data_IF_780910118237
#
_entry.id   IF_780910118237
#
_cell.length_a   1.000
_cell.length_b   1.000
_cell.length_c   1.000
_cell.angle_alpha   90.00
_cell.angle_beta   90.00
_cell.angle_gamma   90.00
#
_symmetry.space_group_name_H-M   'P 1'
#
loop_
_entity.id
_entity.type
_entity.pdbx_description
1 polymer ?
#
# COMPACT_ATOMS: atom_id res chain seq x y z
N UNK A 1 -25.74 -28.73 7.72
CA UNK A 1 -26.34 -27.79 8.56
C UNK A 1 -26.31 -26.39 7.80
N UNK A 2 -27.47 -26.47 6.99
CA UNK A 2 -27.46 -25.64 5.95
C UNK A 2 -27.00 -24.54 6.90
N UNK A 3 -25.95 -23.39 6.12
CA UNK A 3 -25.38 -21.90 6.24
C UNK A 3 -26.78 -21.04 5.86
N UNK A 4 -27.33 -20.16 6.61
CA UNK A 4 -28.33 -18.72 5.77
C UNK A 4 -27.36 -18.22 4.67
N UNK A 5 -28.24 -17.91 3.64
CA UNK A 5 -27.23 -16.96 2.69
C UNK A 5 -26.90 -15.84 3.21
N UNK A 6 -27.63 -15.27 4.59
CA UNK A 6 -27.05 -14.11 5.04
C UNK A 6 -25.45 -14.21 6.06
N UNK A 7 -25.50 -15.40 6.01
CA UNK A 7 -24.05 -15.48 6.93
C UNK A 7 -23.04 -15.70 5.58
N UNK A 8 -23.38 -16.26 4.27
CA UNK A 8 -22.06 -16.19 2.86
C UNK A 8 -22.24 -14.89 2.90
N UNK A 9 -22.95 -13.74 2.73
CA UNK A 9 -22.79 -12.50 2.04
C UNK A 9 -22.29 -11.53 3.26
N UNK A 10 -22.37 -11.82 4.78
CA UNK A 10 -21.53 -11.30 5.48
C UNK A 10 -20.20 -11.38 5.82
N UNK A 11 -19.54 -12.91 5.83
CA UNK A 11 -18.81 -13.92 5.73
C UNK A 11 -17.71 -13.11 4.82
N UNK A 12 -18.07 -12.70 3.79
CA UNK A 12 -17.53 -12.36 2.40
C UNK A 12 -17.27 -10.79 2.62
N UNK A 13 -17.98 -10.38 2.80
CA UNK A 13 -17.66 -8.75 3.14
C UNK A 13 -16.42 -8.49 4.41
N UNK A 14 -16.69 -9.19 5.24
CA UNK A 14 -15.46 -9.60 6.59
C UNK A 14 -14.37 -9.66 5.85
N UNK A 15 -14.26 -11.38 5.31
CA UNK A 15 -13.02 -11.27 4.44
C UNK A 15 -12.22 -10.65 3.55
N UNK A 16 -13.25 -10.39 3.01
CA UNK A 16 -12.73 -8.69 1.96
C UNK A 16 -11.93 -8.04 2.51
N UNK A 17 -13.01 -7.38 3.89
CA UNK A 17 -11.88 -6.41 4.49
C UNK A 17 -10.85 -6.73 5.00
N UNK A 18 -10.69 -7.59 5.37
CA UNK A 18 -9.26 -8.62 5.93
C UNK A 18 -8.28 -8.60 5.17
N UNK A 19 -8.54 -8.75 4.11
CA UNK A 19 -7.60 -9.05 3.19
C UNK A 19 -7.11 -7.74 2.36
N UNK A 20 -8.57 -6.59 2.18
CA UNK A 20 -7.82 -5.21 2.12
C UNK A 20 -6.89 -4.16 3.11
N UNK A 21 -7.23 -4.50 4.44
CA UNK A 21 -6.59 -4.11 5.23
C UNK A 21 -5.07 -4.73 5.40
N UNK A 22 -5.02 -6.17 5.08
CA UNK A 22 -3.72 -6.67 4.87
C UNK A 22 -2.67 -6.29 4.01
N UNK A 23 -3.37 -5.52 2.77
CA UNK A 23 -2.80 -5.15 1.57
C UNK A 23 -2.30 -3.40 1.85
N UNK A 24 -3.20 -2.71 2.60
CA UNK A 24 -2.87 -1.76 3.18
C UNK A 24 -1.95 -1.62 4.36
N UNK A 25 -1.95 -2.53 5.33
CA UNK A 25 -1.11 -2.17 6.46
C UNK A 25 0.03 -2.72 6.49
N UNK A 26 0.26 -4.28 5.14
CA UNK A 26 1.64 -4.99 4.95
C UNK A 26 1.32 -6.13 5.80
N UNK A 27 0.27 -6.11 6.15
CA UNK A 27 0.17 -7.55 7.16
C UNK A 27 -0.27 -9.12 6.07
N UNK A 28 0.83 -9.38 5.35
CA UNK A 28 0.41 -10.71 4.53
C UNK A 28 0.54 -11.47 4.81
N UNK A 29 1.31 -11.93 5.81
CA UNK A 29 1.14 -13.29 6.40
C UNK A 29 -0.32 -13.76 6.73
N UNK A 30 -0.91 -12.34 7.74
CA UNK A 30 -2.24 -13.00 8.22
C UNK A 30 -3.45 -12.53 7.18
N UNK A 31 -3.26 -11.57 6.06
CA UNK A 31 -3.77 -11.40 4.74
C UNK A 31 -4.09 -13.11 4.20
N UNK A 32 -2.81 -13.46 4.38
CA UNK A 32 -3.13 -15.03 3.11
C UNK A 32 -4.30 -16.29 3.69
N UNK A 33 -3.96 -16.23 5.31
CA UNK A 33 -4.56 -16.85 5.97
C UNK A 33 -6.18 -16.77 5.63
N UNK A 34 -6.83 -15.74 5.19
CA UNK A 34 -8.00 -15.33 4.72
C UNK A 34 -8.64 -15.16 3.12
N UNK A 35 -7.47 -15.76 2.34
CA UNK A 35 -7.90 -16.23 1.15
C UNK A 35 -8.46 -17.24 0.69
N UNK A 36 -8.00 -18.62 1.35
CA UNK A 36 -8.59 -19.94 1.42
C UNK A 36 -10.36 -19.64 2.31
N UNK A 37 -10.84 -19.28 2.46
CA UNK A 37 -11.84 -19.21 3.75
C UNK A 37 -12.84 -18.30 2.26
N UNK A 38 -12.36 -16.92 2.03
CA UNK A 38 -13.05 -16.41 0.69
C UNK A 38 -13.39 -17.28 -0.48
N UNK A 39 -12.33 -17.98 -0.53
CA UNK A 39 -12.35 -18.33 -2.08
C UNK A 39 -13.60 -19.67 -1.83
N UNK A 40 -13.99 -20.29 -1.13
CA UNK A 40 -14.99 -20.94 -0.89
C UNK A 40 -16.06 -21.06 -0.71
N UNK A 41 -16.48 -19.08 0.05
CA UNK A 41 -17.58 -18.24 -0.04
C UNK A 41 -18.09 -18.05 -1.14
N UNK A 42 -17.26 -17.81 -2.28
CA UNK A 42 -17.43 -17.23 -3.30
C UNK A 42 -18.03 -17.70 -4.64
N UNK A 43 -18.55 -18.95 -4.50
CA UNK A 43 -19.14 -20.02 -5.33
C UNK A 43 -20.40 -19.40 -5.50
N UNK A 44 -21.05 -18.85 -4.07
CA UNK A 44 -22.54 -17.95 -4.03
C UNK A 44 -22.39 -16.67 -4.38
N UNK A 45 -21.32 -15.96 -4.52
CA UNK A 45 -21.23 -14.15 -4.71
C UNK A 45 -20.62 -13.75 -5.67
N UNK A 46 -21.24 -13.55 -7.06
CA UNK A 46 -20.39 -12.91 -7.83
C UNK A 46 -20.75 -11.39 -8.50
N UNK A 47 -20.77 -10.41 -7.10
CA UNK A 47 -20.93 -9.10 -7.24
C UNK A 47 -19.90 -8.37 -7.39
N UNK A 48 -19.65 -7.52 -8.74
CA UNK A 48 -18.77 -7.41 -9.26
C UNK A 48 -17.32 -6.77 -8.45
N UNK A 49 -18.09 -5.61 -7.51
CA UNK A 49 -16.97 -5.22 -6.84
C UNK A 49 -15.82 -6.40 -6.06
N UNK A 50 -16.97 -7.43 -5.52
CA UNK A 50 -16.17 -8.59 -4.61
C UNK A 50 -15.07 -9.55 -5.74
N UNK A 51 -15.27 -9.57 -6.51
CA UNK A 51 -14.94 -10.34 -7.60
C UNK A 51 -13.54 -9.07 -7.83
N UNK A 52 -13.53 -8.41 -8.11
CA UNK A 52 -12.34 -7.31 -7.97
C UNK A 52 -11.67 -7.19 -6.81
N UNK A 53 -12.31 -6.86 -5.46
CA UNK A 53 -11.53 -7.01 -4.47
C UNK A 53 -10.87 -7.87 -4.23
N UNK A 54 -11.09 -9.40 -4.14
CA UNK A 54 -11.29 -10.41 -3.91
C UNK A 54 -9.66 -10.70 -4.82
N UNK A 55 -9.60 -10.68 -6.25
CA UNK A 55 -8.96 -10.75 -7.04
C UNK A 55 -7.29 -9.70 -6.62
N UNK A 56 -7.94 -8.62 -7.21
CA UNK A 56 -6.79 -7.76 -6.53
C UNK A 56 -6.15 -7.95 -5.48
N UNK A 57 -6.73 -8.00 -4.32
CA UNK A 57 -6.04 -7.56 -3.32
C UNK A 57 -5.41 -9.44 -2.95
N UNK A 58 -6.09 -10.58 -2.74
CA UNK A 58 -5.03 -12.04 -3.42
C UNK A 58 -4.22 -11.85 -3.76
N UNK A 59 -4.27 -11.38 -4.96
CA UNK A 59 -3.04 -11.69 -5.63
C UNK A 59 -1.68 -10.61 -5.80
N UNK A 60 -1.86 -9.47 -4.88
CA UNK A 60 -0.93 -8.52 -3.90
C UNK A 60 -0.76 -9.09 -2.95
N UNK A 61 -1.33 -9.89 -2.39
CA UNK A 61 -0.97 -10.53 -1.09
C UNK A 61 0.37 -11.75 -1.21
N UNK A 62 0.01 -12.38 -2.23
CA UNK A 62 0.55 -13.33 -2.82
C UNK A 62 1.90 -13.05 -3.28
N UNK A 63 1.77 -12.30 -4.31
CA UNK A 63 3.06 -11.63 -5.00
C UNK A 63 4.21 -11.09 -4.37
N UNK A 64 3.79 -10.31 -3.38
CA UNK A 64 4.38 -9.68 -2.02
C UNK A 64 4.92 -10.62 -1.71
N UNK A 65 4.45 -11.59 -1.21
CA UNK A 65 4.89 -12.85 -0.25
C UNK A 65 5.96 -13.68 -1.10
N UNK A 66 6.01 -13.34 -2.30
CA UNK A 66 6.85 -14.59 -3.22
C UNK A 66 8.20 -13.81 -2.98
N UNK A 67 7.95 -11.88 -3.30
CA UNK A 67 9.18 -11.24 -3.45
C UNK A 67 10.01 -11.12 -2.03
N UNK A 68 9.42 -11.63 -0.62
CA UNK A 68 9.90 -11.93 0.20
C UNK A 68 10.38 -13.47 0.81
N UNK A 69 10.08 -14.23 -0.20
CA UNK A 69 10.36 -15.18 -0.38
C UNK A 69 11.41 -16.43 -1.29
N UNK A 70 12.70 -16.64 -0.24
CA UNK A 70 13.73 -17.16 -0.67
C UNK A 70 14.15 -17.98 -1.41
N UNK A 71 13.29 -19.28 -0.58
CA UNK A 71 13.29 -20.35 -1.79
C UNK A 71 12.95 -20.74 -2.60
N UNK A 72 13.65 -20.39 -3.50
CA UNK A 72 13.72 -20.48 -5.52
C UNK A 72 12.23 -21.47 -5.25
N UNK A 73 11.97 -22.50 -5.35
CA UNK A 73 10.83 -23.35 -5.34
C UNK A 73 9.81 -22.76 -4.35
N UNK A 74 9.45 -22.44 -3.35
CA UNK A 74 8.16 -21.64 -2.87
C UNK A 74 8.12 -20.56 -3.76
N UNK A 75 8.64 -19.96 -3.67
CA UNK A 75 8.90 -18.50 -4.27
C UNK A 75 8.06 -18.57 -6.24
N UNK A 76 8.32 -19.30 -6.71
CA UNK A 76 8.25 -19.84 -8.26
C UNK A 76 6.40 -20.24 -7.86
N UNK A 77 6.06 -20.71 -6.91
CA UNK A 77 4.95 -21.71 -7.09
C UNK A 77 3.83 -20.23 -6.21
N UNK A 78 4.39 -19.27 -5.70
CA UNK A 78 3.40 -18.39 -5.15
C UNK A 78 3.45 -17.46 -6.33
N UNK A 79 4.25 -17.23 -7.19
CA UNK A 79 3.94 -16.23 -8.29
C UNK A 79 3.24 -17.27 -8.94
N UNK A 80 2.90 -18.16 -9.61
CA UNK A 80 1.95 -18.78 -10.38
C UNK A 80 0.46 -18.68 -9.58
N UNK A 81 0.55 -18.66 -8.53
CA UNK A 81 -0.63 -18.70 -7.79
C UNK A 81 -1.26 -17.31 -7.81
N UNK A 82 -0.34 -16.36 -7.95
CA UNK A 82 -0.67 -14.92 -7.80
C UNK A 82 -0.90 -14.40 -8.95
N UNK A 83 -0.13 -15.19 -10.29
CA UNK A 83 -0.69 -15.22 -11.93
C UNK A 83 -1.81 -15.81 -12.20
N UNK A 84 -2.22 -16.11 -11.60
CA UNK A 84 -4.11 -17.03 -11.51
C UNK A 84 -4.82 -15.86 -10.85
N UNK A 85 -4.64 -15.28 -9.89
CA UNK A 85 -5.66 -14.00 -9.40
C UNK A 85 -5.37 -13.09 -10.97
N UNK A 86 -4.03 -12.49 -11.35
CA UNK A 86 -4.24 -11.85 -12.55
C UNK A 86 -4.73 -11.91 -13.14
N UNK A 87 -4.51 -13.27 -13.79
CA UNK A 87 -5.47 -13.55 -15.16
C UNK A 87 -6.86 -13.89 -14.83
N UNK A 88 -7.71 -14.24 -13.90
CA UNK A 88 -8.98 -13.69 -13.34
C UNK A 88 -9.32 -12.74 -13.38
N UNK A 89 -8.35 -11.40 -13.12
CA UNK A 89 -8.64 -10.24 -13.13
C UNK A 89 -8.88 -9.61 -14.17
N UNK A 90 -7.92 -9.83 -15.18
CA UNK A 90 -8.00 -9.80 -16.99
C UNK A 90 -8.64 -9.88 -17.65
N UNK A 91 -10.00 -11.57 -17.19
CA UNK A 91 -10.82 -12.06 -17.94
C UNK A 91 -12.15 -11.32 -17.32
N UNK A 92 -12.09 -10.93 -16.12
CA UNK A 92 -12.98 -10.14 -15.82
C UNK A 92 -13.42 -8.47 -16.16
N UNK A 93 -11.96 -8.24 -16.55
CA UNK A 93 -12.23 -7.13 -17.19
C UNK A 93 -12.45 -6.95 -19.20
N UNK A 94 -12.05 -7.83 -19.32
CA UNK A 94 -12.48 -8.55 -21.16
C UNK A 94 -14.28 -8.78 -20.96
N UNK A 95 -14.40 -9.62 -19.68
CA UNK A 95 -15.95 -9.82 -20.11
C UNK A 95 -17.01 -8.92 -19.62
N UNK A 96 -16.78 -8.41 -18.40
CA UNK A 96 -17.57 -7.78 -17.83
C UNK A 96 -17.45 -5.77 -18.48
N UNK A 97 -16.00 -5.23 -18.92
CA UNK A 97 -15.79 -3.94 -18.46
C UNK A 97 -15.35 -3.61 -17.09
N UNK A 98 -15.06 -2.03 -17.13
CA UNK A 98 -15.35 -1.81 -16.10
C UNK A 98 -13.51 -1.37 -15.59
N UNK A 99 -13.36 -0.09 -14.38
CA UNK A 99 -12.60 0.25 -14.89
C UNK A 99 -11.82 -0.31 -13.68
N UNK A 100 -10.62 -1.38 -13.85
CA UNK A 100 -9.98 -2.41 -12.97
C UNK A 100 -8.48 -2.45 -13.48
N UNK A 101 -8.37 -1.96 -14.71
CA UNK A 101 -7.15 -1.73 -15.83
C UNK A 101 -5.87 -1.24 -14.82
N UNK A 102 -5.92 -0.74 -13.97
CA UNK A 102 -4.88 0.03 -13.32
C UNK A 102 -4.19 -1.15 -12.19
N UNK A 103 -5.46 -1.92 -11.52
CA UNK A 103 -5.38 -2.64 -10.38
C UNK A 103 -4.38 -4.00 -11.49
N UNK A 104 -4.99 -4.42 -12.71
CA UNK A 104 -4.23 -5.59 -13.39
C UNK A 104 -2.98 -4.97 -13.43
N UNK A 105 -2.53 -4.04 -14.10
CA UNK A 105 -1.34 -3.47 -13.91
C UNK A 105 -0.34 -3.24 -12.61
N UNK A 106 -0.96 -3.04 -11.80
CA UNK A 106 -0.02 -2.65 -10.74
C UNK A 106 0.16 -3.99 -10.14
N UNK A 107 -0.90 -5.41 -10.05
CA UNK A 107 -0.47 -6.88 -9.99
C UNK A 107 0.42 -7.28 -10.85
N UNK A 108 0.56 -7.02 -12.43
CA UNK A 108 1.29 -7.19 -13.22
C UNK A 108 2.83 -6.50 -12.75
N UNK A 109 3.07 -5.39 -12.61
CA UNK A 109 4.28 -5.02 -11.80
C UNK A 109 4.63 -5.34 -10.63
N UNK A 110 3.45 -6.14 -9.41
CA UNK A 110 4.40 -7.08 -8.40
C UNK A 110 4.81 -8.10 -9.24
N UNK A 111 4.39 -9.16 -9.85
CA UNK A 111 4.71 -10.27 -10.48
C UNK A 111 6.18 -10.17 -11.35
N UNK A 112 6.28 -9.09 -11.61
CA UNK A 112 7.41 -8.85 -12.26
C UNK A 112 8.46 -8.87 -11.38
N UNK A 113 8.23 -7.65 -10.45
CA UNK A 113 9.04 -7.43 -9.06
C UNK A 113 9.09 -8.99 -8.46
N UNK A 114 8.32 -9.66 -8.73
CA UNK A 114 8.93 -11.43 -7.89
C UNK A 114 9.93 -12.16 -8.39
N UNK A 115 9.71 -11.92 -10.11
CA UNK A 115 10.45 -12.51 -10.88
C UNK A 115 11.94 -12.66 -10.71
N UNK A 116 12.37 -11.28 -10.40
CA UNK A 116 13.65 -11.24 -10.01
C UNK A 116 14.63 -11.54 -11.28
N UNK A 117 13.88 -11.50 -12.74
CA UNK A 117 14.61 -11.56 -14.12
C UNK A 117 14.78 -10.14 -14.88
N UNK A 118 13.78 -9.50 -14.15
CA UNK A 118 13.47 -7.67 -15.07
C UNK A 118 14.60 -7.11 -14.20
N UNK A 119 14.56 -6.35 -15.46
CA UNK A 119 15.86 -5.10 -15.36
C UNK A 119 15.03 -4.29 -14.34
N UNK A 120 15.49 -3.37 -13.89
CA UNK A 120 15.11 -2.05 -12.94
C UNK A 120 14.43 -1.63 -13.27
N UNK A 121 14.45 -0.95 -14.33
CA UNK A 121 13.73 0.05 -16.05
C UNK A 121 12.78 -0.60 -15.99
N UNK A 122 12.53 -1.69 -16.18
CA UNK A 122 11.13 -2.32 -16.84
C UNK A 122 10.52 -2.32 -15.40
N UNK A 123 10.68 -2.68 -14.59
CA UNK A 123 10.04 -2.91 -13.26
C UNK A 123 9.28 -1.46 -12.72
N UNK A 124 10.44 -0.41 -12.80
CA UNK A 124 9.65 1.19 -12.73
C UNK A 124 8.84 1.58 -13.68
N UNK A 125 9.36 1.11 -15.23
CA UNK A 125 8.32 1.67 -16.31
C UNK A 125 6.77 0.56 -15.83
N UNK A 126 6.58 -0.61 -15.19
CA UNK A 126 5.74 -1.13 -14.81
C UNK A 126 4.50 -0.59 -14.29
N UNK A 127 5.45 0.13 -12.97
CA UNK A 127 4.82 0.64 -11.51
C UNK A 127 4.48 2.08 -12.00
N UNK A 128 4.97 3.00 -13.24
CA UNK A 128 4.43 4.32 -13.53
C UNK A 128 3.36 3.95 -14.35
N UNK A 129 3.02 2.97 -14.92
CA UNK A 129 2.17 2.87 -15.83
C UNK A 129 0.59 2.26 -14.96
N UNK A 130 1.28 1.41 -13.95
CA UNK A 130 -0.34 1.24 -12.88
C UNK A 130 -0.39 2.46 -12.20
N UNK A 131 0.38 3.08 -12.00
CA UNK A 131 0.40 4.72 -11.04
C UNK A 131 -0.58 5.49 -11.97
N UNK A 132 0.06 6.24 -13.29
CA UNK A 132 -0.91 6.83 -14.02
C UNK A 132 -2.03 6.00 -14.68
N UNK A 133 -2.42 5.37 -14.76
CA UNK A 133 -3.68 4.50 -15.04
C UNK A 133 -4.58 4.70 -14.10
N UNK A 134 -4.24 4.64 -12.43
CA UNK A 134 -4.72 4.78 -11.40
C UNK A 134 -5.00 6.24 -11.33
N UNK A 135 -4.16 7.34 -11.67
CA UNK A 135 -4.60 8.48 -11.18
C UNK A 135 -5.53 8.94 -12.31
N UNK A 136 -5.05 8.77 -13.72
CA UNK A 136 -6.25 9.03 -14.75
C UNK A 136 -7.25 8.89 -14.15
N UNK A 137 -7.63 7.52 -13.84
CA UNK A 137 -9.12 6.84 -13.40
C UNK A 137 -9.82 7.67 -11.88
N UNK A 138 -9.08 8.44 -11.59
CA UNK A 138 -9.26 9.41 -10.20
C UNK A 138 -9.47 8.19 -8.89
N UNK A 139 -8.94 7.22 -8.80
CA UNK A 139 -8.69 6.28 -7.88
C UNK A 139 -7.27 6.66 -6.67
N UNK A 140 -7.55 7.95 -6.24
CA UNK A 140 -6.81 8.18 -5.04
C UNK A 140 -5.80 7.33 -4.11
N UNK A 141 -6.89 6.23 -3.59
CA UNK A 141 -6.03 5.51 -2.86
C UNK A 141 -4.87 4.44 -3.38
N UNK A 142 -5.89 3.95 -5.00
CA UNK A 142 -5.21 2.91 -5.14
C UNK A 142 -3.76 3.45 -6.01
N UNK A 143 -3.77 4.78 -6.66
CA UNK A 143 -2.47 5.47 -6.90
C UNK A 143 -1.66 5.64 -5.69
N UNK A 144 -2.32 6.01 -4.39
CA UNK A 144 -1.31 6.06 -3.18
C UNK A 144 -0.75 4.60 -2.68
N UNK A 145 -1.50 3.82 -2.70
CA UNK A 145 -0.86 2.40 -2.68
C UNK A 145 -0.16 1.90 -3.94
N UNK A 146 -0.41 2.12 -5.06
CA UNK A 146 1.24 1.83 -6.01
C UNK A 146 1.90 2.68 -5.78
N UNK A 147 2.06 3.66 -5.88
CA UNK A 147 3.15 4.55 -5.15
C UNK A 147 3.90 3.59 -3.96
N UNK A 148 3.56 3.90 -2.92
CA UNK A 148 3.69 2.76 -1.70
C UNK A 148 4.29 1.64 -2.04
N UNK A 149 3.94 0.88 -3.05
CA UNK A 149 4.82 -0.55 -3.30
C UNK A 149 5.39 -0.37 -4.10
N UNK A 150 5.58 0.55 -5.02
CA UNK A 150 6.65 0.99 -5.69
C UNK A 150 7.82 1.25 -5.40
N UNK A 151 7.82 1.89 -4.50
CA UNK A 151 8.79 2.80 -3.11
C UNK A 151 9.39 1.32 -2.22
N UNK A 152 8.70 0.70 -1.94
CA UNK A 152 8.37 -0.32 -0.79
C UNK A 152 9.83 -1.53 -0.92
N UNK A 153 9.17 -1.70 -2.74
CA UNK A 153 10.24 -2.52 -3.65
C UNK A 153 11.51 -2.28 -4.28
N UNK A 154 11.77 -0.53 -4.07
CA UNK A 154 13.22 -0.12 -4.70
C UNK A 154 13.72 -0.19 -3.22
N UNK A 155 13.50 0.43 -2.35
CA UNK A 155 13.97 0.57 -1.00
C UNK A 155 14.73 -0.85 -0.71
N UNK A 156 14.18 -2.11 -0.69
CA UNK A 156 14.63 -3.22 -0.60
C UNK A 156 15.41 -3.58 -1.29
N UNK A 157 15.56 -3.27 -2.36
CA UNK A 157 16.84 -3.67 -3.16
C UNK A 157 17.75 -2.49 -3.38
N UNK A 158 17.94 -1.40 -2.57
CA UNK A 158 19.21 -0.61 -2.03
C UNK A 158 19.77 -0.80 -1.07
N UNK A 159 21.20 -0.73 -1.35
CA UNK A 159 22.03 -1.01 -0.38
C UNK A 159 22.30 -0.11 0.85
N UNK A 160 21.56 0.48 0.94
CA UNK A 160 21.73 1.62 1.61
C UNK A 160 21.71 1.20 3.23
N UNK A 161 22.28 1.49 4.39
CA UNK A 161 21.86 1.42 5.77
C UNK A 161 20.40 1.90 6.05
N UNK A 162 20.42 2.81 5.86
CA UNK A 162 18.95 3.89 6.49
C UNK A 162 17.70 2.87 5.85
N UNK A 163 17.54 1.79 5.07
CA UNK A 163 16.45 1.51 4.32
C UNK A 163 16.03 0.26 5.32
N UNK A 164 16.87 -0.16 6.19
CA UNK A 164 17.05 -1.78 7.02
C UNK A 164 16.09 -1.49 8.10
N UNK A 165 16.52 -0.20 8.86
CA UNK A 165 15.54 0.19 9.89
C UNK A 165 14.10 -0.20 9.94
N UNK A 166 13.65 -0.39 9.10
CA UNK A 166 12.22 -0.64 9.03
C UNK A 166 11.56 -2.07 9.05
N UNK A 167 12.43 -2.91 9.17
CA UNK A 167 11.98 -3.90 9.48
C UNK A 167 12.59 -5.06 10.97
N UNK A 168 11.96 -4.22 11.80
CA UNK A 168 12.00 -4.32 13.13
C UNK A 168 10.61 -5.28 13.02
N UNK A 169 10.97 -6.53 12.96
CA UNK A 169 10.39 -7.67 13.82
C UNK A 169 9.11 -7.21 15.03
N UNK A 170 8.48 -6.80 15.52
CA UNK A 170 8.09 -6.83 16.71
C UNK A 170 7.98 -8.44 17.47
N UNK A 171 9.10 -8.68 17.95
CA UNK A 171 8.90 -9.62 18.78
C UNK A 171 8.72 -9.32 20.34
N UNK A 172 7.61 -9.85 20.68
CA UNK A 172 7.21 -9.58 22.15
C UNK A 172 8.18 -9.71 23.60
N UNK A 173 8.02 -8.47 24.12
CA UNK A 173 8.60 -7.92 25.66
C UNK A 173 8.62 -9.62 26.53
N UNK A 174 10.18 -9.90 26.57
CA UNK A 174 10.03 -10.08 28.07
C UNK A 174 11.21 -9.58 28.70
N UNK A 175 10.34 -9.16 29.74
CA UNK A 175 10.29 -7.95 31.10
C UNK A 175 11.81 -8.89 31.84
N UNK A 176 12.62 -8.64 32.25
CA UNK A 176 13.52 -8.80 33.38
C UNK A 176 15.02 -8.44 33.33
N UNK A 177 14.86 -7.45 34.43
CA UNK A 177 15.87 -6.30 34.26
C UNK A 177 17.04 -7.12 35.36
N UNK A 178 18.26 -6.78 36.02
CA UNK A 178 19.56 -7.13 35.79
C UNK A 178 20.31 -7.36 37.48
N UNK A 179 21.31 -7.90 37.71
CA UNK A 179 22.35 -7.77 38.97
C UNK A 179 23.82 -7.92 38.41
N UNK A 180 24.63 -7.02 38.57
CA UNK A 180 26.05 -6.85 39.50
C UNK A 180 27.19 -7.97 38.98
N UNK A 181 28.50 -7.20 38.58
CA UNK A 181 29.50 -7.81 39.38
C UNK A 181 30.70 -7.92 38.14
N UNK A 182 31.15 -6.65 38.03
CA UNK A 182 32.74 -6.10 38.78
C UNK A 182 34.13 -6.50 37.79
N UNK A 183 34.88 -5.79 37.24
CA UNK A 183 36.39 -5.78 37.12
C UNK A 183 37.01 -6.54 36.50
N UNK A 184 37.65 -5.71 35.42
CA UNK A 184 39.22 -5.71 35.18
C UNK A 184 39.87 -4.71 34.22
N UNK A 185 40.52 -3.98 35.06
CA UNK A 185 41.82 -2.44 34.12
C UNK A 185 42.76 -3.43 32.87
N UNK A 186 42.70 -2.87 31.86
CA UNK A 186 43.99 -2.57 31.41
C UNK A 186 43.49 -1.37 29.84
N UNK A 187 45.15 -1.07 30.10
CA UNK A 187 45.31 0.41 29.39
C UNK A 187 46.33 -0.46 28.48
N UNK A 188 46.71 0.49 27.87
CA UNK A 188 47.22 1.62 27.29
C UNK A 188 47.38 1.87 25.48
N UNK A 189 47.28 3.05 24.93
CA UNK A 189 47.89 3.74 23.75
C UNK A 189 47.46 2.67 22.50
N UNK A 190 47.21 3.59 21.42
CA UNK A 190 47.32 3.65 19.98
C UNK A 190 46.72 4.66 19.30
N UNK A 191 47.31 5.37 18.94
CA UNK A 191 47.27 6.40 17.86
C UNK A 191 46.71 6.00 16.52
N UNK A 192 45.58 6.29 16.02
CA UNK A 192 45.02 6.35 14.79
C UNK A 192 44.31 7.97 14.75
N UNK A 193 44.58 8.69 13.16
CA UNK A 193 44.24 9.53 12.97
C UNK A 193 43.05 9.37 12.14
N UNK A 194 41.89 9.81 13.24
CA UNK A 194 40.69 9.66 12.41
C UNK A 194 40.42 10.89 11.42
N UNK A 195 40.59 10.48 10.16
CA UNK A 195 40.08 10.80 8.79
C UNK A 195 38.80 10.24 8.87
N UNK A 196 38.08 11.22 8.94
CA UNK A 196 36.53 11.05 8.82
C UNK A 196 36.13 11.53 7.23
N UNK A 197 36.40 10.77 6.41
CA UNK A 197 36.05 9.96 5.16
C UNK A 197 34.65 10.60 4.57
N UNK A 198 34.33 11.86 4.19
CA UNK A 198 32.97 12.65 4.49
C UNK A 198 33.29 11.94 2.59
N UNK A 199 32.55 10.74 2.75
CA UNK A 199 32.53 9.89 1.32
C UNK A 199 30.97 9.35 1.02
N UNK A 200 30.41 9.87 1.10
CA UNK A 200 28.64 9.13 0.79
C UNK A 200 27.63 10.67 0.52
N UNK A 201 27.80 10.90 -0.62
CA UNK A 201 26.53 12.37 -0.54
C UNK A 201 26.37 12.64 -1.62
N UNK A 202 26.37 11.81 -3.38
CA UNK A 202 25.76 12.39 -4.26
C UNK A 202 25.68 10.89 -5.17
N UNK A 203 26.24 9.96 -5.21
CA UNK A 203 25.51 8.78 -5.89
C UNK A 203 24.45 8.02 -4.75
N UNK A 204 24.78 7.95 -3.55
CA UNK A 204 23.76 7.64 -2.42
C UNK A 204 22.68 8.20 -2.62
N UNK A 205 22.78 9.69 -2.68
CA UNK A 205 21.14 10.47 -2.97
C UNK A 205 20.12 9.96 -4.56
N UNK A 206 21.09 9.74 -5.42
CA UNK A 206 20.41 9.44 -7.14
C UNK A 206 19.52 7.83 -7.02
N UNK A 207 20.27 7.30 -6.13
CA UNK A 207 19.45 5.74 -6.03
C UNK A 207 18.39 5.71 -4.57
N UNK A 208 18.64 6.75 -4.21
CA UNK A 208 16.77 6.95 -3.25
C UNK A 208 16.22 7.98 -3.88
N UNK A 209 16.57 8.97 -4.53
CA UNK A 209 15.75 9.82 -4.97
C UNK A 209 13.97 9.45 -5.50
N UNK A 210 14.38 8.19 -6.34
CA UNK A 210 12.82 7.74 -7.18
C UNK A 210 11.80 7.23 -6.39
N UNK A 211 12.58 6.06 -5.00
CA UNK A 211 11.92 5.30 -4.03
C UNK A 211 11.40 6.59 -3.17
N UNK A 212 12.12 7.38 -2.32
CA UNK A 212 11.52 8.58 -1.80
C UNK A 212 10.82 9.53 -2.10
N UNK A 213 10.67 9.66 -3.58
CA UNK A 213 8.95 11.10 -4.07
C UNK A 213 8.49 9.82 -4.06
N UNK A 214 7.95 8.67 -4.69
CA UNK A 214 6.90 7.56 -4.64
C UNK A 214 6.43 7.61 -3.41
N UNK A 215 7.25 7.38 -2.22
CA UNK A 215 6.86 7.75 -1.10
C UNK A 215 5.84 8.90 -0.41
N UNK A 216 6.87 9.95 -0.69
CA UNK A 216 5.95 11.22 -0.17
C UNK A 216 4.32 11.24 -0.96
N UNK A 217 4.29 10.62 -2.38
CA UNK A 217 3.34 11.25 -3.63
C UNK A 217 2.64 9.90 -2.77
N UNK A 218 2.97 8.90 -2.04
CA UNK A 218 2.01 7.99 -1.14
C UNK A 218 1.36 8.42 -0.02
N UNK A 219 1.84 8.79 1.12
CA UNK A 219 1.59 9.65 1.94
C UNK A 219 0.49 10.79 1.86
N UNK A 220 1.39 11.85 1.12
CA UNK A 220 0.27 12.71 0.36
C UNK A 220 -0.89 12.59 -0.21
N UNK A 221 -1.34 11.36 -0.82
CA UNK A 221 -2.38 10.69 -1.71
C UNK A 221 -3.21 10.04 -0.15
N UNK A 222 -3.08 9.63 0.46
CA UNK A 222 -3.13 8.36 1.64
C UNK A 222 -3.84 10.02 2.40
N UNK A 223 -3.29 11.10 2.40
CA UNK A 223 -3.78 12.29 3.70
C UNK A 223 -4.78 12.66 2.96
N UNK A 224 -4.56 12.86 1.88
CA UNK A 224 -5.54 14.10 0.70
C UNK A 224 -7.34 12.39 1.09
N UNK A 225 -7.07 11.33 0.85
CA UNK A 225 -8.01 10.67 0.70
C UNK A 225 -8.55 10.25 2.20
N UNK A 226 -7.84 10.54 3.10
CA UNK A 226 -8.50 10.61 4.58
C UNK A 226 -7.61 9.42 5.15
N UNK A 227 -6.98 9.09 4.93
CA UNK A 227 -6.53 8.06 5.98
C UNK A 227 -5.46 7.77 7.00
N UNK A 228 -5.70 8.72 7.53
CA UNK A 228 -4.73 8.93 8.93
C UNK A 228 -3.86 8.12 9.41
N UNK A 229 -4.18 6.73 10.28
CA UNK A 229 -3.88 5.74 10.31
C UNK A 229 -2.92 5.59 9.53
N UNK A 230 -2.80 5.11 8.09
CA UNK A 230 -2.51 4.37 7.19
C UNK A 230 -1.02 6.12 6.86
N UNK A 231 -1.33 6.81 6.98
CA UNK A 231 -0.16 7.97 6.87
C UNK A 231 0.71 7.83 8.41
N UNK A 232 0.25 7.74 9.38
CA UNK A 232 1.33 7.47 11.15
C UNK A 232 1.83 6.44 10.64
N UNK A 233 1.34 5.25 10.12
CA UNK A 233 2.32 3.96 10.04
C UNK A 233 3.25 4.36 9.03
N UNK A 234 3.29 5.01 7.93
CA UNK A 234 4.11 5.05 6.96
C UNK A 234 5.40 6.16 7.58
N UNK A 235 4.90 7.34 8.37
CA UNK A 235 5.77 8.17 8.96
C UNK A 235 6.52 7.28 10.04
N UNK A 236 6.22 6.56 10.73
CA UNK A 236 6.61 5.52 12.09
C UNK A 236 7.40 4.24 10.96
N UNK A 237 7.07 4.24 9.80
CA UNK A 237 8.39 3.00 9.16
C UNK A 237 8.92 3.54 8.62
N UNK A 238 9.19 5.22 8.20
CA UNK A 238 10.14 5.41 7.49
C UNK A 238 10.66 7.11 7.69
N UNK A 239 10.80 6.84 9.10
CA UNK A 239 11.28 8.77 9.21
C UNK A 239 12.56 9.29 9.38
N UNK A 240 13.69 8.56 8.25
CA UNK A 240 14.46 9.06 7.98
C UNK A 240 14.28 9.65 6.94
N UNK A 241 13.30 9.52 5.61
CA UNK A 241 13.55 9.08 4.36
C UNK A 241 12.02 10.35 4.30
N UNK A 242 11.25 10.44 5.20
CA UNK A 242 9.75 11.59 4.88
C UNK A 242 9.83 12.31 5.92
N UNK A 243 10.13 13.84 6.08
CA UNK A 243 10.12 14.63 6.86
C UNK A 243 8.41 15.15 7.47
N UNK A 244 7.88 14.70 8.51
CA UNK A 244 6.78 15.53 9.00
C UNK A 244 6.40 16.73 8.53
N UNK A 245 7.07 17.80 8.87
CA UNK A 245 6.98 19.24 8.12
C UNK A 245 6.69 19.44 6.89
N UNK A 246 6.94 18.15 5.75
CA UNK A 246 6.13 18.16 4.56
C UNK A 246 4.37 17.93 4.16
N UNK A 247 4.24 17.43 5.08
CA UNK A 247 2.41 16.95 4.75
C UNK A 247 1.93 18.20 5.63
N UNK A 248 2.22 18.78 6.50
CA UNK A 248 1.14 19.67 7.26
C UNK A 248 1.27 21.34 6.60
N UNK A 249 1.85 21.09 5.66
CA UNK A 249 2.18 22.70 4.74
C UNK A 249 0.79 23.38 3.95
N UNK A 250 -0.12 22.06 3.85
CA UNK A 250 -0.87 22.16 3.17
C UNK A 250 -2.71 22.97 4.22
N UNK A 251 -2.49 22.78 5.25
CA UNK A 251 -3.68 23.67 6.25
C UNK A 251 -3.76 24.36 7.05
N UNK A 252 -2.27 25.55 7.02
CA UNK A 252 -1.87 26.52 7.54
C UNK A 252 -1.78 27.76 6.81
N UNK A 253 -2.87 28.10 5.46
CA UNK A 253 -3.16 29.41 5.28
C UNK A 253 -4.26 29.93 5.89
N UNK A 254 -3.83 31.04 6.27
CA UNK A 254 -5.08 31.74 7.24
C UNK A 254 -5.69 32.74 6.06
N UNK A 255 -7.02 32.39 6.08
CA UNK A 255 -8.14 33.18 5.34
C UNK A 255 -7.79 34.33 6.07
N UNK A 256 -7.64 35.14 5.00
CA UNK A 256 -7.43 37.09 4.88
C UNK A 256 -7.84 37.16 3.50
N UNK A 257 -9.03 37.40 4.39
CA UNK A 257 -10.64 37.99 3.06
C UNK A 257 -9.82 39.25 2.40
N UNK A 258 -9.77 39.36 1.21
CA UNK A 258 -9.65 40.54 0.40
C UNK A 258 -10.36 40.43 -0.86
N UNK A 259 -11.38 41.44 -0.89
CA UNK A 259 -12.11 41.71 -2.09
C UNK A 259 -11.21 42.30 -3.24
N UNK A 260 -11.04 42.15 -4.82
CA UNK A 260 -10.23 42.20 -5.89
C UNK A 260 -10.63 41.75 -6.98
N UNK A 261 -11.90 42.16 -7.70
CA UNK A 261 -12.21 41.58 -9.01
C UNK A 261 -10.89 41.39 -10.18
N UNK A 262 -9.94 40.35 -10.62
CA UNK A 262 -10.42 39.85 -12.16
C UNK A 262 -10.21 38.82 -12.69
N UNK A 263 -10.85 38.61 -13.54
CA UNK A 263 -10.92 37.37 -14.71
C UNK A 263 -9.67 36.71 -15.09
N UNK A 264 -9.78 35.24 -14.80
CA UNK A 264 -9.48 34.73 -16.24
C UNK A 264 -10.35 33.14 -16.44
N UNK A 265 -10.55 32.66 -17.85
CA UNK A 265 -11.38 31.83 -18.00
C UNK A 265 -10.60 30.64 -18.31
N UNK A 266 -10.43 29.86 -17.58
CA UNK A 266 -10.19 28.25 -18.18
C UNK A 266 -11.39 27.22 -18.57
N UNK A 267 -12.05 26.35 -18.84
CA UNK A 267 -12.92 25.93 -19.47
C UNK A 267 -13.25 24.76 -17.87
N UNK A 268 -14.28 24.95 -17.11
CA UNK A 268 -14.75 23.90 -16.68
C UNK A 268 -15.85 22.96 -17.48
N UNK A 269 -15.22 21.97 -18.41
CA UNK A 269 -16.12 21.47 -19.12
C UNK A 269 -16.16 19.94 -18.09
N UNK A 270 -17.65 19.99 -17.62
CA UNK A 270 -18.66 19.32 -17.26
C UNK A 270 -17.77 17.57 -17.36
N UNK A 271 -17.71 17.12 -15.63
CA UNK A 271 -17.39 16.08 -15.84
C UNK A 271 -18.51 15.30 -14.52
N UNK A 272 -19.74 15.35 -15.08
CA UNK A 272 -21.13 15.01 -14.26
C UNK A 272 -21.85 13.77 -15.03
N UNK A 273 -21.56 12.63 -14.39
CA UNK A 273 -22.21 11.79 -14.30
C UNK A 273 -21.59 10.13 -13.40
N UNK A 274 -20.50 9.96 -13.53
CA UNK A 274 -20.01 9.14 -12.54
C UNK A 274 -19.41 9.50 -11.19
N UNK A 275 -19.02 10.63 -11.29
CA UNK A 275 -18.93 10.91 -9.58
C UNK A 275 -20.33 11.00 -8.52
N UNK A 276 -21.46 11.05 -9.03
CA UNK A 276 -22.82 11.34 -8.82
C UNK A 276 -22.85 9.40 -8.05
N UNK A 277 -22.82 8.35 -8.64
CA UNK A 277 -22.90 7.11 -8.20
C UNK A 277 -22.01 6.89 -7.29
N UNK A 278 -21.07 6.88 -7.53
CA UNK A 278 -20.20 6.60 -5.95
C UNK A 278 -20.12 7.19 -4.77
N UNK A 279 -20.70 8.88 -4.86
CA UNK A 279 -21.42 9.57 -3.64
C UNK A 279 -23.07 9.17 -3.00
N UNK A 280 -23.63 8.57 -4.22
CA UNK A 280 -25.12 8.52 -3.87
C UNK A 280 -25.19 6.92 -3.36
N UNK A 281 -23.94 5.73 -3.75
CA UNK A 281 -23.26 4.86 -2.71
C UNK A 281 -23.35 4.89 -1.65
N UNK A 282 -22.39 5.69 -1.17
CA UNK A 282 -21.93 6.11 0.11
C UNK A 282 -22.82 6.99 1.03
N UNK A 283 -23.65 8.11 -0.14
CA UNK A 283 -24.67 8.63 0.63
C UNK A 283 -25.98 7.49 1.50
N UNK A 284 -26.31 6.68 0.55
CA UNK A 284 -26.88 5.54 0.44
C UNK A 284 -26.53 4.59 1.84
N UNK A 285 -25.62 4.03 2.06
CA UNK A 285 -24.76 3.66 2.95
C UNK A 285 -24.62 4.37 4.30
N UNK A 286 -24.64 5.66 4.29
CA UNK A 286 -24.44 6.50 4.96
C UNK A 286 -26.14 6.92 5.88
N UNK A 287 -27.00 6.62 4.98
CA UNK A 287 -28.81 6.83 5.06
C UNK A 287 -29.11 5.39 5.90
N UNK A 288 -28.46 4.79 5.19
CA UNK A 288 -28.69 2.98 5.86
C UNK A 288 -28.41 2.58 7.35
N UNK A 289 -27.34 3.27 7.47
CA UNK A 289 -26.42 3.20 9.10
C UNK A 289 -26.96 4.17 9.74
N UNK A 290 -27.80 5.68 9.16
CA UNK A 290 -28.75 5.95 10.42
C UNK A 290 -29.91 5.93 10.23
N UNK A 291 -30.47 4.83 10.02
CA UNK A 291 -32.04 4.52 9.61
C UNK A 291 -31.72 3.10 10.73
N UNK A 292 -30.68 2.12 11.31
CA UNK A 292 -30.49 1.45 11.80
C UNK A 292 -30.37 2.24 13.50
N UNK A 293 -31.43 1.76 13.90
CA UNK A 293 -31.79 2.10 15.65
C UNK A 293 -30.88 1.30 16.38
N UNK A 294 -29.44 1.35 16.46
CA UNK A 294 -29.18 0.51 17.93
C UNK A 294 -29.87 -0.11 19.01
N UNK A 295 -30.67 1.10 19.48
CA UNK A 295 -31.15 0.96 20.48
C UNK A 295 -32.55 0.04 20.91
N UNK A 296 -32.75 -0.64 19.60
CA UNK A 296 -33.83 -1.65 19.34
C UNK A 296 -33.54 -3.05 19.55
N UNK A 297 -32.20 -3.62 19.55
CA UNK A 297 -32.00 -5.25 19.47
C UNK A 297 -31.63 -5.16 21.03
#
# INVERSE_FOLDING_TARGET
>A
KEIKLWNYVSWTYYYCSRIMLAVYFGDLEAGCGYIEPLHQLTKANNAFIVVSVRLFCSGLIISRLAQRTKKKRKRNQLRRKAQQFCDGLKATIELRGGNNLHRYLLMQADLMAASGKESEDSVKAAYDKAISTAARSGYIHETALANELAAEYFLAKSPSPITRGGSMRLSASTTGNPLLGTSSMFSTNGGGSSTYEFGSTLEDETDLFWPREHLRNAISLYNEWGAKAKVEQLLEKYPNLVDRSSVDGADTSSVSTSHGDRKMRHSRRRLTKHTADTRMCVAAAHKIMAEVNLDAL
#
